data_IF_243994501771
#
_entry.id   IF_243994501771
#
_cell.length_a   1.000
_cell.length_b   1.000
_cell.length_c   1.000
_cell.angle_alpha   90.00
_cell.angle_beta   90.00
_cell.angle_gamma   90.00
#
_symmetry.space_group_name_H-M   'P 1'
#
loop_
_entity.id
_entity.type
_entity.pdbx_description
1 polymer ?
#
# COMPACT_ATOMS: atom_id res chain seq x y z
N UNK A 1 -62.79 -7.64 -0.83
CA UNK A 1 -61.12 -7.50 -1.24
C UNK A 1 -60.33 -5.85 -1.02
N UNK A 2 -59.93 -5.99 0.68
CA UNK A 2 -59.89 -4.71 1.51
C UNK A 2 -58.63 -4.53 0.71
N UNK A 3 -58.67 -2.87 0.54
CA UNK A 3 -57.51 -1.70 -0.12
C UNK A 3 -57.18 -1.75 0.80
N UNK A 4 -55.81 -2.22 1.36
CA UNK A 4 -54.74 -1.93 2.34
C UNK A 4 -53.93 -1.11 1.23
N UNK A 5 -54.22 0.85 1.81
CA UNK A 5 -53.70 1.77 1.53
C UNK A 5 -52.77 2.26 2.56
N UNK A 6 -51.89 1.11 2.47
CA UNK A 6 -50.23 1.71 3.47
C UNK A 6 -50.05 2.80 3.06
N UNK A 7 -50.71 3.41 4.11
CA UNK A 7 -49.81 5.00 4.16
C UNK A 7 -49.21 4.70 5.11
N UNK A 8 -47.73 4.56 4.13
CA UNK A 8 -46.27 4.87 4.76
C UNK A 8 -45.93 6.65 5.37
N UNK A 9 -46.12 6.42 6.53
CA UNK A 9 -46.09 7.42 7.46
C UNK A 9 -43.97 7.55 7.02
N UNK A 10 -43.95 8.66 5.60
CA UNK A 10 -42.82 8.73 5.19
C UNK A 10 -42.15 10.12 6.45
N UNK A 11 -41.63 9.60 7.49
CA UNK A 11 -40.78 10.85 8.40
C UNK A 11 -40.08 11.01 7.04
N UNK A 12 -40.76 12.59 6.94
CA UNK A 12 -39.38 13.25 6.41
C UNK A 12 -38.16 13.23 6.58
N UNK A 13 -37.01 12.66 6.34
CA UNK A 13 -35.80 12.92 6.73
C UNK A 13 -35.30 14.18 6.26
N UNK A 14 -35.44 15.38 6.73
CA UNK A 14 -35.53 16.93 6.31
C UNK A 14 -33.40 17.10 6.18
N UNK A 15 -33.02 16.36 7.21
CA UNK A 15 -31.35 16.18 6.57
C UNK A 15 -31.05 15.88 4.92
N UNK A 16 -31.48 15.63 4.57
CA UNK A 16 -31.39 14.55 3.15
C UNK A 16 -32.32 15.83 2.30
N UNK A 17 -32.83 16.30 2.17
CA UNK A 17 -33.82 17.50 1.80
C UNK A 17 -32.71 17.89 0.27
N UNK A 18 -31.40 18.36 0.55
CA UNK A 18 -30.38 19.29 0.12
C UNK A 18 -29.95 18.02 -1.38
N UNK A 19 -29.76 16.66 -0.55
CA UNK A 19 -29.42 15.39 -1.28
C UNK A 19 -30.68 15.33 -2.43
N UNK A 20 -31.86 15.09 -1.94
CA UNK A 20 -33.20 15.00 -2.85
C UNK A 20 -33.63 16.07 -4.06
N UNK A 21 -33.65 16.98 -3.67
CA UNK A 21 -33.40 18.55 -4.40
C UNK A 21 -32.32 18.60 -5.61
N UNK A 22 -31.20 18.02 -4.56
CA UNK A 22 -30.15 18.42 -6.10
C UNK A 22 -30.31 16.67 -7.27
N UNK A 23 -30.63 15.80 -6.95
CA UNK A 23 -31.16 14.62 -7.18
C UNK A 23 -32.23 14.88 -8.42
N UNK A 24 -33.17 15.61 -8.00
CA UNK A 24 -34.82 16.37 -8.70
C UNK A 24 -33.91 17.06 -9.54
N UNK A 25 -33.14 18.33 -9.52
CA UNK A 25 -32.59 18.97 -10.17
C UNK A 25 -32.15 18.10 -11.23
N UNK A 26 -30.94 17.22 -11.18
CA UNK A 26 -30.22 16.76 -12.18
C UNK A 26 -31.53 15.60 -13.27
N UNK A 27 -32.35 15.68 -12.76
CA UNK A 27 -33.59 14.49 -13.39
C UNK A 27 -34.01 15.57 -14.22
N UNK A 28 -34.22 16.75 -13.83
CA UNK A 28 -34.67 17.89 -14.57
C UNK A 28 -34.01 18.29 -15.49
N UNK A 29 -32.80 18.27 -15.28
CA UNK A 29 -31.82 18.94 -16.68
C UNK A 29 -31.12 17.61 -17.53
N UNK A 30 -31.57 16.20 -17.09
CA UNK A 30 -31.48 15.53 -17.90
C UNK A 30 -33.35 15.27 -19.24
N UNK A 31 -33.61 15.68 -18.56
CA UNK A 31 -34.95 16.07 -19.40
C UNK A 31 -35.56 17.22 -20.35
N UNK A 32 -34.33 17.98 -19.86
CA UNK A 32 -34.16 19.22 -20.92
C UNK A 32 -33.94 19.31 -22.78
N UNK A 33 -34.90 19.50 -23.78
CA UNK A 33 -34.77 19.27 -24.56
C UNK A 33 -32.84 19.49 -24.96
N UNK A 34 -32.31 20.11 -24.73
CA UNK A 34 -30.97 20.54 -25.29
C UNK A 34 -30.43 19.28 -24.55
N UNK A 35 -30.45 18.65 -23.59
CA UNK A 35 -29.64 17.68 -22.97
C UNK A 35 -30.05 16.68 -23.86
N UNK A 36 -31.17 16.68 -24.18
CA UNK A 36 -31.37 15.17 -25.13
C UNK A 36 -31.13 14.91 -26.48
N UNK A 37 -30.71 16.54 -26.79
CA UNK A 37 -29.71 16.71 -28.28
C UNK A 37 -28.15 16.29 -28.07
N UNK A 38 -27.64 16.03 -26.93
CA UNK A 38 -26.00 15.41 -26.09
C UNK A 38 -25.91 14.36 -27.26
N UNK A 39 -24.67 14.17 -27.06
CA UNK A 39 -23.84 12.93 -26.76
C UNK A 39 -23.65 11.86 -26.10
N UNK A 40 -23.93 10.92 -26.01
CA UNK A 40 -23.99 9.82 -24.98
C UNK A 40 -22.58 10.19 -24.08
N UNK A 41 -21.50 10.56 -24.48
CA UNK A 41 -20.30 10.74 -23.44
C UNK A 41 -20.28 12.26 -22.89
N UNK A 42 -21.07 13.20 -23.71
CA UNK A 42 -21.12 14.48 -22.69
C UNK A 42 -22.42 14.25 -21.67
N UNK A 43 -23.08 13.03 -21.68
CA UNK A 43 -24.74 12.59 -20.74
C UNK A 43 -23.66 12.17 -19.45
N UNK A 44 -22.44 11.03 -20.01
CA UNK A 44 -21.76 10.71 -19.11
C UNK A 44 -21.19 11.21 -18.26
N UNK A 45 -20.61 12.58 -18.60
CA UNK A 45 -19.56 14.04 -18.13
C UNK A 45 -20.67 14.27 -17.08
N UNK A 46 -21.73 14.87 -17.29
CA UNK A 46 -22.92 15.32 -16.75
C UNK A 46 -23.23 14.68 -15.84
N UNK A 47 -23.32 13.06 -16.03
CA UNK A 47 -24.11 12.65 -15.36
C UNK A 47 -22.92 12.45 -13.89
N UNK A 48 -21.43 11.56 -14.40
CA UNK A 48 -20.48 11.51 -13.27
C UNK A 48 -20.35 13.13 -12.28
N UNK A 49 -20.43 14.02 -13.07
CA UNK A 49 -20.07 15.25 -11.77
C UNK A 49 -21.11 15.68 -11.27
N UNK A 50 -22.69 15.79 -11.34
CA UNK A 50 -23.80 16.38 -11.11
C UNK A 50 -24.00 15.13 -10.12
N UNK A 51 -23.69 14.25 -10.53
CA UNK A 51 -24.05 12.65 -9.60
C UNK A 51 -22.92 12.62 -8.49
N UNK A 52 -21.74 12.55 -8.58
CA UNK A 52 -21.34 13.20 -7.57
C UNK A 52 -21.13 14.22 -6.28
N UNK A 53 -22.30 15.66 -6.61
CA UNK A 53 -22.89 16.49 -5.84
C UNK A 53 -23.57 15.89 -4.93
N UNK A 54 -24.55 15.12 -5.57
CA UNK A 54 -25.78 14.11 -4.98
C UNK A 54 -25.50 13.50 -4.17
N UNK A 55 -24.01 12.22 -4.33
CA UNK A 55 -23.37 11.33 -3.44
C UNK A 55 -22.70 12.23 -2.23
N UNK A 56 -22.27 13.28 -2.53
CA UNK A 56 -21.48 14.64 -1.33
C UNK A 56 -22.42 14.99 -0.61
N UNK A 57 -23.71 15.19 -1.22
CA UNK A 57 -25.23 15.93 -0.21
C UNK A 57 -25.93 15.02 0.49
N UNK A 58 -25.89 13.46 0.21
CA UNK A 58 -25.97 12.45 0.82
C UNK A 58 -25.55 12.32 1.88
N UNK A 59 -23.87 12.29 1.90
CA UNK A 59 -23.11 12.07 3.32
C UNK A 59 -22.86 12.95 3.96
N UNK A 60 -23.31 14.29 3.75
CA UNK A 60 -23.58 15.55 4.64
C UNK A 60 -24.40 15.15 5.44
N UNK A 61 -25.85 14.56 4.04
CA UNK A 61 -27.00 14.55 5.45
C UNK A 61 -27.15 13.71 6.19
N UNK A 62 -26.43 12.31 5.43
CA UNK A 62 -26.15 11.23 7.18
C UNK A 62 -25.24 11.82 8.33
N UNK A 63 -24.39 12.45 8.10
CA UNK A 63 -23.37 13.00 9.07
C UNK A 63 -24.46 14.25 9.83
N UNK A 64 -25.50 15.16 9.32
CA UNK A 64 -26.39 15.97 9.59
C UNK A 64 -27.49 15.65 10.87
N UNK A 65 -27.93 14.18 10.12
CA UNK A 65 -28.73 13.17 10.92
C UNK A 65 -27.70 13.10 12.23
N UNK A 66 -26.79 12.49 12.17
CA UNK A 66 -26.12 12.08 12.99
C UNK A 66 -25.78 12.58 14.35
N UNK A 67 -25.26 14.25 14.04
CA UNK A 67 -25.06 14.95 14.84
C UNK A 67 -26.64 16.06 15.40
N UNK A 68 -27.49 15.57 14.85
CA UNK A 68 -29.56 15.48 15.46
C UNK A 68 -28.90 14.80 16.32
N UNK A 69 -28.94 13.39 15.70
CA UNK A 69 -29.39 12.40 17.10
C UNK A 69 -28.18 12.55 17.88
N UNK A 70 -27.04 13.23 18.48
CA UNK A 70 -26.01 13.28 19.43
C UNK A 70 -26.75 13.71 20.70
N UNK A 71 -26.73 13.06 21.68
CA UNK A 71 -27.48 13.10 22.80
C UNK A 71 -26.26 13.68 23.56
N UNK A 72 -26.50 15.00 24.40
CA UNK A 72 -25.74 15.89 24.95
C UNK A 72 -25.65 14.66 26.61
N UNK A 73 -24.03 14.54 26.97
CA UNK A 73 -23.62 13.75 28.41
C UNK A 73 -23.68 14.86 28.95
N UNK A 74 -23.69 14.82 30.64
CA UNK A 74 -24.04 15.31 31.64
C UNK A 74 -22.16 15.42 31.77
N UNK A 75 -21.19 14.52 31.39
CA UNK A 75 -19.74 15.08 31.62
C UNK A 75 -19.01 13.37 30.89
N UNK A 76 -17.59 13.93 29.92
CA UNK A 76 -17.28 12.92 29.53
C UNK A 76 -16.01 12.94 29.97
N UNK A 77 -15.22 11.48 30.66
CA UNK A 77 -14.22 11.17 31.02
C UNK A 77 -13.47 11.11 29.47
N UNK A 78 -12.36 11.99 29.24
CA UNK A 78 -11.16 11.64 28.43
C UNK A 78 -10.10 10.46 29.14
N UNK A 79 -9.10 10.52 28.20
CA UNK A 79 -7.92 9.37 28.05
C UNK A 79 -6.96 10.02 29.68
N UNK A 80 -6.96 11.08 29.63
CA UNK A 80 -6.33 11.67 30.82
C UNK A 80 -7.05 11.07 31.92
N UNK A 81 -8.32 10.61 32.20
CA UNK A 81 -8.56 10.47 33.49
C UNK A 81 -10.11 11.34 34.18
N UNK A 82 -10.08 12.70 33.41
CA UNK A 82 -10.58 13.57 33.85
C UNK A 82 -11.91 13.72 33.06
N UNK A 83 -12.88 14.66 34.19
CA UNK A 83 -14.14 14.63 33.58
C UNK A 83 -14.32 16.03 32.65
N UNK A 84 -15.27 16.50 31.99
CA UNK A 84 -15.17 17.47 31.21
C UNK A 84 -16.99 17.88 31.46
N UNK A 85 -17.04 19.17 31.92
CA UNK A 85 -18.13 19.11 32.08
C UNK A 85 -18.81 20.49 31.24
N UNK A 86 -18.31 21.15 30.53
CA UNK A 86 -18.73 21.91 29.37
C UNK A 86 -18.69 21.64 28.13
N UNK A 87 -19.96 21.84 27.29
CA UNK A 87 -20.54 20.94 25.88
C UNK A 87 -20.79 22.43 24.99
N UNK A 88 -20.11 21.83 24.09
CA UNK A 88 -20.55 23.15 22.73
C UNK A 88 -20.00 22.29 21.32
N UNK A 89 -21.02 22.96 20.33
CA UNK A 89 -21.34 22.53 18.94
C UNK A 89 -20.16 22.70 18.55
N UNK A 90 -19.27 21.55 18.01
CA UNK A 90 -18.06 22.31 16.67
C UNK A 90 -18.38 21.58 15.82
N UNK A 91 -17.80 22.21 14.56
CA UNK A 91 -17.85 21.83 13.14
C UNK A 91 -16.13 21.56 12.26
N UNK A 92 -16.13 20.62 11.90
CA UNK A 92 -14.84 20.24 11.45
C UNK A 92 -15.36 19.90 9.48
N UNK A 93 -14.28 20.35 8.54
CA UNK A 93 -14.22 19.45 7.55
C UNK A 93 -13.51 18.29 7.48
N UNK A 94 -14.13 17.30 6.44
CA UNK A 94 -13.98 16.06 5.98
C UNK A 94 -14.13 15.56 4.44
N UNK A 95 -12.44 15.79 4.00
CA UNK A 95 -12.57 15.53 3.01
C UNK A 95 -12.89 13.74 2.41
N UNK A 96 -13.94 13.71 1.90
CA UNK A 96 -14.34 12.40 1.49
C UNK A 96 -14.14 11.97 0.33
N UNK A 97 -14.61 10.56 -0.36
CA UNK A 97 -14.56 10.11 -1.43
C UNK A 97 -15.56 11.19 -2.41
N UNK A 98 -16.70 11.51 -2.12
CA UNK A 98 -17.29 12.44 -2.70
C UNK A 98 -16.90 13.94 -2.83
N UNK A 99 -15.78 14.07 -2.03
CA UNK A 99 -15.60 16.17 -1.87
C UNK A 99 -16.16 16.19 -0.55
N UNK A 100 -16.06 17.64 -0.45
CA UNK A 100 -15.50 17.69 1.24
C UNK A 100 -17.14 18.09 1.64
N UNK A 101 -16.97 17.65 2.85
CA UNK A 101 -18.55 17.35 3.73
C UNK A 101 -17.74 18.24 5.22
N UNK A 102 -19.10 18.32 6.04
CA UNK A 102 -18.97 19.20 7.23
C UNK A 102 -19.18 18.20 8.35
N UNK A 103 -18.47 18.23 9.53
CA UNK A 103 -19.28 16.87 10.37
C UNK A 103 -18.99 18.18 11.64
N UNK A 104 -20.74 18.18 12.24
CA UNK A 104 -20.63 18.99 13.45
C UNK A 104 -21.19 18.14 14.64
N UNK A 105 -20.65 18.42 15.66
CA UNK A 105 -20.50 17.41 16.79
C UNK A 105 -20.23 18.15 18.05
N UNK A 106 -20.26 17.01 19.69
CA UNK A 106 -20.24 18.25 20.94
C UNK A 106 -18.59 17.50 21.18
N UNK A 107 -18.57 19.16 21.44
CA UNK A 107 -17.02 18.84 21.58
C UNK A 107 -17.67 19.21 23.87
N UNK A 108 -16.78 18.28 24.22
CA UNK A 108 -16.71 18.72 25.84
C UNK A 108 -15.12 19.17 26.08
N UNK A 109 -15.25 20.11 26.86
CA UNK A 109 -13.80 20.76 27.42
C UNK A 109 -14.16 20.94 29.02
N UNK A 110 -12.84 21.22 29.97
CA UNK A 110 -12.90 21.57 30.86
C UNK A 110 -11.41 22.75 30.97
N UNK A 111 -11.23 22.95 32.25
CA UNK A 111 -10.46 23.99 32.40
C UNK A 111 -8.76 23.59 32.52
N UNK A 112 -8.09 24.31 31.44
CA UNK A 112 -6.78 24.10 31.00
C UNK A 112 -6.92 22.01 30.31
N UNK A 113 -7.74 22.37 30.09
CA UNK A 113 -8.13 20.03 29.63
C UNK A 113 -8.60 20.67 27.97
N UNK A 114 -7.38 19.82 27.28
CA UNK A 114 -8.27 19.65 25.78
C UNK A 114 -9.56 19.14 25.48
N UNK A 115 -10.70 19.61 24.39
CA UNK A 115 -11.26 19.03 24.25
C UNK A 115 -11.63 17.38 23.69
N UNK A 116 -12.71 17.03 24.21
CA UNK A 116 -12.62 15.46 24.03
C UNK A 116 -14.33 15.73 23.11
N UNK A 117 -14.38 14.25 21.92
CA UNK A 117 -15.34 14.20 21.00
C UNK A 117 -15.85 13.10 20.48
N UNK A 118 -16.65 12.34 21.72
CA UNK A 118 -16.94 11.26 21.07
C UNK A 118 -17.84 10.91 19.91
N UNK A 119 -18.28 11.48 19.57
CA UNK A 119 -18.22 11.16 18.10
C UNK A 119 -17.49 10.87 16.97
N UNK A 120 -16.24 11.77 17.35
CA UNK A 120 -15.31 11.63 16.66
C UNK A 120 -14.73 9.71 16.65
N UNK A 121 -14.65 9.25 17.59
CA UNK A 121 -14.61 7.83 17.99
C UNK A 121 -15.86 6.61 17.83
N UNK A 122 -16.56 7.57 17.76
CA UNK A 122 -17.92 6.35 16.88
C UNK A 122 -17.76 6.18 15.62
N UNK A 123 -17.64 7.56 14.68
CA UNK A 123 -17.51 7.46 13.52
C UNK A 123 -16.27 7.28 12.97
N UNK A 124 -14.51 6.51 13.84
CA UNK A 124 -13.84 6.37 13.93
C UNK A 124 -12.74 7.14 13.13
N UNK A 125 -12.86 8.71 13.44
CA UNK A 125 -12.91 9.63 12.05
C UNK A 125 -11.29 9.82 12.27
N UNK A 126 -10.84 10.01 10.88
CA UNK A 126 -9.26 10.27 11.21
C UNK A 126 -8.68 11.61 11.69
N UNK A 127 -7.82 11.60 12.41
CA UNK A 127 -7.02 13.21 12.71
C UNK A 127 -6.65 14.13 11.88
N UNK A 128 -6.79 13.74 10.80
CA UNK A 128 -6.65 15.02 9.55
C UNK A 128 -7.83 14.78 8.82
N UNK A 129 -7.87 15.93 7.92
CA UNK A 129 -8.73 16.34 7.38
C UNK A 129 -9.12 15.06 6.12
N UNK A 130 -8.77 13.94 5.46
CA UNK A 130 -8.90 13.14 4.67
C UNK A 130 -9.41 11.61 5.22
N UNK A 131 -10.62 11.93 4.84
CA UNK A 131 -11.23 9.90 5.38
C UNK A 131 -10.31 8.90 4.88
N UNK A 132 -10.88 7.72 5.80
CA UNK A 132 -10.45 6.82 5.32
C UNK A 132 -10.08 6.03 4.11
N UNK A 133 -11.56 6.30 3.46
CA UNK A 133 -11.36 5.53 2.13
C UNK A 133 -10.96 6.75 0.95
N UNK A 134 -10.82 7.31 1.31
CA UNK A 134 -10.23 8.55 0.46
C UNK A 134 -8.29 8.32 0.39
N UNK A 135 -7.88 8.31 1.96
CA UNK A 135 -6.56 7.69 1.91
C UNK A 135 -6.46 6.39 1.49
N UNK A 136 -7.20 5.62 1.32
CA UNK A 136 -6.94 4.17 0.74
C UNK A 136 -7.02 4.33 -0.89
N UNK A 137 -7.60 5.17 -1.21
CA UNK A 137 -7.07 5.41 -2.77
C UNK A 137 -6.40 5.91 -3.14
N UNK A 138 -5.85 6.73 -2.26
CA UNK A 138 -4.14 7.68 -2.76
C UNK A 138 -3.32 6.30 -2.72
N UNK A 139 -3.39 5.64 -1.42
CA UNK A 139 -2.43 4.34 -1.28
C UNK A 139 -2.63 3.75 -2.26
N UNK A 140 -3.49 3.59 -3.02
CA UNK A 140 -3.67 2.24 -3.96
C UNK A 140 -2.85 3.10 -5.50
N UNK A 141 -2.95 4.64 -5.95
CA UNK A 141 -2.59 4.94 -7.01
C UNK A 141 -1.05 5.57 -6.50
N UNK A 142 -0.90 5.53 -5.46
CA UNK A 142 0.65 5.81 -5.08
C UNK A 142 1.38 4.55 -5.53
N UNK A 143 1.18 3.56 -5.17
CA UNK A 143 1.70 1.97 -5.70
C UNK A 143 1.70 2.05 -6.93
N UNK A 144 1.07 2.57 -7.83
CA UNK A 144 1.17 2.33 -9.47
C UNK A 144 1.93 2.84 -9.98
N UNK A 145 2.73 4.49 -9.03
CA UNK A 145 2.55 5.33 -10.31
C UNK A 145 3.55 6.65 -9.26
N UNK A 146 3.65 7.93 -10.22
CA UNK A 146 4.16 9.34 -9.28
C UNK A 146 2.78 9.89 -8.36
N UNK A 147 3.43 10.53 -7.31
CA UNK A 147 2.57 11.18 -6.82
C UNK A 147 2.30 12.22 -7.87
N UNK A 148 2.31 12.84 -8.54
CA UNK A 148 1.89 14.03 -9.56
C UNK A 148 0.21 12.98 -10.41
N UNK A 149 0.86 12.04 -10.65
CA UNK A 149 -0.41 11.38 -11.36
C UNK A 149 -1.43 10.51 -10.53
N UNK A 150 -0.61 10.30 -9.60
CA UNK A 150 -2.01 9.99 -7.88
C UNK A 150 -2.63 10.51 -7.61
N UNK A 151 -2.36 11.98 -7.40
CA UNK A 151 -3.31 13.35 -7.67
C UNK A 151 -4.24 13.19 -8.72
N UNK A 152 -3.82 13.46 -9.34
CA UNK A 152 -4.58 13.39 -10.80
C UNK A 152 -5.61 12.44 -10.82
N UNK A 153 -5.55 10.95 -10.75
CA UNK A 153 -6.01 10.26 -10.75
C UNK A 153 -7.20 10.39 -9.59
N UNK A 154 -6.84 10.17 -8.78
CA UNK A 154 -7.87 10.99 -7.73
C UNK A 154 -8.70 11.93 -7.67
N UNK A 155 -8.14 13.22 -8.14
CA UNK A 155 -9.18 14.40 -8.66
C UNK A 155 -10.45 13.86 -9.78
N UNK A 156 -9.99 12.77 -10.70
CA UNK A 156 -10.41 12.33 -12.20
C UNK A 156 -11.75 11.39 -11.04
N UNK A 157 -11.03 10.22 -10.49
CA UNK A 157 -11.92 9.00 -10.24
C UNK A 157 -12.92 9.61 -8.79
N UNK A 158 -12.75 10.23 -7.77
CA UNK A 158 -13.21 10.94 -6.88
C UNK A 158 -13.93 12.22 -6.89
N UNK A 159 -14.69 13.04 -6.17
CA UNK A 159 -14.66 14.12 -5.70
C UNK A 159 -13.80 14.86 -4.79
N UNK A 160 -13.32 13.96 -4.45
CA UNK A 160 -12.32 14.32 -3.11
C UNK A 160 -10.68 15.10 -3.65
N UNK A 161 -10.62 15.94 -3.01
CA UNK A 161 -9.09 16.66 -3.53
C UNK A 161 -8.27 16.56 -2.02
N UNK A 162 -7.06 16.30 -3.08
CA UNK A 162 -5.60 16.01 -2.04
C UNK A 162 -4.62 16.54 -3.05
N UNK A 163 -4.21 17.55 -2.08
CA UNK A 163 -3.17 18.28 -3.24
C UNK A 163 -1.78 17.31 -2.62
N UNK A 164 -0.63 17.39 -3.69
CA UNK A 164 0.65 16.67 -3.55
C UNK A 164 1.46 16.67 -2.23
N UNK A 165 1.58 17.70 -1.37
CA UNK A 165 2.02 17.80 0.08
C UNK A 165 1.27 16.53 0.93
N UNK A 166 0.28 16.60 0.90
CA UNK A 166 -1.00 15.81 1.46
C UNK A 166 -0.85 14.27 1.28
N UNK A 167 -1.00 14.17 -0.37
CA UNK A 167 -0.55 12.48 -0.48
C UNK A 167 0.58 12.11 -0.05
N UNK A 168 1.91 12.93 -0.13
CA UNK A 168 2.97 12.44 0.38
C UNK A 168 3.10 12.39 1.61
N UNK A 169 2.03 13.08 2.66
CA UNK A 169 2.10 12.62 4.69
C UNK A 169 0.67 11.85 4.12
N UNK A 170 0.05 11.22 3.75
CA UNK A 170 -0.59 10.38 3.93
C UNK A 170 0.18 8.81 3.40
N UNK A 171 0.98 8.72 2.51
CA UNK A 171 1.73 8.00 1.86
C UNK A 171 2.59 7.34 3.34
N UNK A 172 3.48 8.85 3.61
CA UNK A 172 4.12 8.51 4.88
C UNK A 172 3.27 7.68 6.36
N UNK A 173 2.27 7.85 6.83
CA UNK A 173 1.27 7.31 7.38
C UNK A 173 0.76 6.03 6.87
N UNK A 174 0.36 5.56 5.99
CA UNK A 174 -0.09 4.07 5.39
C UNK A 174 1.13 3.11 5.63
N UNK A 175 2.49 3.84 5.35
CA UNK A 175 3.71 3.17 5.52
C UNK A 175 4.25 2.94 7.33
N UNK A 176 3.61 3.58 7.94
CA UNK A 176 3.92 3.84 9.43
C UNK A 176 4.05 2.52 10.03
N UNK A 177 3.35 1.60 9.96
CA UNK A 177 2.60 0.82 10.70
C UNK A 177 2.83 -0.21 9.73
N UNK A 178 3.85 -0.52 9.03
CA UNK A 178 4.22 -1.24 8.10
C UNK A 178 5.26 -2.59 8.57
N UNK A 179 5.69 -2.48 9.48
CA UNK A 179 6.83 -3.07 10.09
C UNK A 179 6.21 -4.05 11.38
N UNK A 180 5.38 -3.33 12.21
CA UNK A 180 4.66 -3.50 13.09
C UNK A 180 3.38 -4.53 12.76
N UNK A 181 2.59 -4.53 11.15
CA UNK A 181 1.72 -4.82 10.70
C UNK A 181 2.65 -6.17 10.35
N UNK A 182 3.54 -6.55 9.76
CA UNK A 182 4.46 -7.90 9.41
C UNK A 182 4.78 -8.59 10.92
N UNK A 183 4.95 -7.47 11.85
CA UNK A 183 5.55 -8.81 12.66
C UNK A 183 4.33 -9.09 13.92
N UNK A 184 3.13 -8.32 13.79
CA UNK A 184 2.29 -9.29 14.61
C UNK A 184 1.05 -10.41 13.65
N UNK A 185 1.47 -10.19 12.35
CA UNK A 185 0.95 -11.47 11.26
C UNK A 185 1.06 -12.76 11.61
N UNK A 186 -0.15 -13.47 12.06
CA UNK A 186 -0.05 -15.07 12.56
C UNK A 186 0.69 -15.39 11.03
N UNK A 187 1.22 -16.41 11.50
CA UNK A 187 2.27 -17.23 10.40
C UNK A 187 1.14 -18.89 10.46
N UNK A 188 0.43 -18.88 9.25
CA UNK A 188 -0.50 -20.31 9.60
C UNK A 188 0.84 -21.35 9.27
N UNK A 189 1.43 -22.50 9.44
CA UNK A 189 1.89 -23.13 9.70
C UNK A 189 1.49 -23.89 8.33
N UNK A 190 2.45 -23.93 7.54
CA UNK A 190 2.18 -24.95 6.21
C UNK A 190 3.03 -25.81 5.50
N UNK A 191 2.79 -27.31 5.81
CA UNK A 191 3.70 -28.25 5.13
C UNK A 191 4.13 -27.59 3.45
N UNK A 192 5.72 -27.75 3.31
CA UNK A 192 6.16 -27.43 2.31
C UNK A 192 7.63 -26.80 2.46
N UNK A 193 8.38 -26.41 1.24
CA UNK A 193 9.59 -25.19 1.00
C UNK A 193 9.30 -24.45 1.20
N UNK A 194 10.08 -23.69 2.06
CA UNK A 194 10.22 -22.21 2.61
C UNK A 194 11.26 -22.01 1.70
N UNK A 195 11.09 -20.89 1.18
CA UNK A 195 11.94 -20.04 0.02
C UNK A 195 12.39 -18.79 0.58
N UNK A 196 13.72 -18.39 0.19
CA UNK A 196 14.29 -16.86 0.43
C UNK A 196 14.75 -16.90 -0.69
N UNK A 197 14.27 -15.51 -1.68
CA UNK A 197 14.99 -14.98 -2.58
C UNK A 197 15.90 -13.88 -2.13
N UNK A 198 16.65 -13.30 -2.80
CA UNK A 198 17.94 -12.25 -2.61
C UNK A 198 17.68 -11.35 -4.00
N UNK A 199 17.53 -9.96 -4.07
CA UNK A 199 18.08 -9.32 -5.46
C UNK A 199 18.50 -8.35 -5.07
N UNK A 200 18.95 -7.38 -5.84
CA UNK A 200 19.58 -6.07 -5.92
C UNK A 200 18.83 -5.24 -6.94
N UNK A 201 18.63 -4.09 -6.46
CA UNK A 201 17.76 -3.40 -7.87
C UNK A 201 18.75 -1.72 -7.48
N UNK A 202 19.55 -1.36 -8.54
CA UNK A 202 19.91 -0.04 -8.34
C UNK A 202 19.20 1.22 -8.70
N UNK A 203 18.36 2.02 -7.62
CA UNK A 203 17.83 3.24 -7.62
C UNK A 203 18.08 4.56 -7.94
N UNK A 204 17.73 5.28 -8.76
CA UNK A 204 18.66 6.47 -8.89
C UNK A 204 18.24 7.46 -8.07
N UNK A 205 18.92 8.14 -7.19
CA UNK A 205 18.63 9.10 -6.17
C UNK A 205 18.79 10.47 -6.59
N UNK A 206 18.35 11.22 -5.41
CA UNK A 206 18.78 12.96 -5.69
C UNK A 206 20.01 12.86 -4.77
N UNK A 207 21.05 14.21 -5.39
CA UNK A 207 22.35 14.15 -4.95
C UNK A 207 22.02 14.78 -3.37
N UNK A 208 21.20 14.72 -2.83
CA UNK A 208 21.26 15.14 -1.37
C UNK A 208 20.88 13.68 -0.49
N UNK A 209 20.58 12.66 -1.22
CA UNK A 209 20.03 11.51 -0.28
C UNK A 209 21.42 10.13 -1.13
N UNK A 210 22.19 10.38 -1.39
CA UNK A 210 23.36 9.67 -1.77
C UNK A 210 24.13 9.68 -0.47
N UNK A 211 24.92 8.22 -0.38
CA UNK A 211 25.49 7.87 0.92
C UNK A 211 27.01 8.76 0.24
N UNK A 212 27.70 9.81 1.64
CA UNK A 212 28.16 10.43 2.06
C UNK A 212 29.66 9.84 0.69
N UNK A 213 30.45 8.53 1.30
CA UNK A 213 31.56 8.43 0.01
C UNK A 213 30.77 8.87 -1.77
N UNK A 214 29.61 7.96 -1.89
CA UNK A 214 28.91 8.53 -3.74
C UNK A 214 28.76 9.80 -3.49
N UNK A 215 28.13 10.90 -2.33
CA UNK A 215 27.54 11.80 -2.92
C UNK A 215 29.29 12.63 -3.08
N UNK A 216 30.28 12.44 -2.07
CA UNK A 216 31.32 13.03 -2.71
C UNK A 216 32.12 12.11 -3.90
N UNK A 217 32.03 11.20 -4.34
CA UNK A 217 32.33 10.98 -5.42
C UNK A 217 31.32 11.69 -7.04
N UNK A 218 30.43 11.54 -6.86
CA UNK A 218 29.26 12.65 -7.28
C UNK A 218 29.75 14.05 -7.60
N UNK A 219 30.12 14.80 -6.34
CA UNK A 219 30.63 16.34 -6.68
C UNK A 219 31.74 16.03 -6.75
N UNK A 220 32.70 15.23 -6.86
CA UNK A 220 33.66 15.46 -7.69
C UNK A 220 34.08 15.07 -8.93
N UNK A 221 33.01 13.93 -9.64
CA UNK A 221 32.71 13.84 -11.21
C UNK A 221 32.05 15.49 -11.63
N UNK A 222 33.09 16.22 -12.51
CA UNK A 222 33.19 17.25 -13.40
C UNK A 222 32.91 16.15 -14.54
N UNK A 223 31.19 16.89 -14.82
CA UNK A 223 30.56 15.80 -16.28
C UNK A 223 31.89 16.45 -17.33
N UNK A 224 32.45 15.50 -17.81
CA UNK A 224 33.09 15.90 -19.30
C UNK A 224 32.25 16.39 -20.49
N UNK A 225 31.25 15.60 -20.46
CA UNK A 225 30.21 15.62 -21.70
C UNK A 225 29.21 15.38 -21.13
N UNK A 226 27.95 16.27 -21.06
CA UNK A 226 26.22 16.53 -20.83
C UNK A 226 25.27 15.24 -20.91
N UNK A 227 25.59 14.20 -22.45
CA UNK A 227 25.12 13.48 -23.04
C UNK A 227 25.09 12.25 -22.80
N UNK A 228 26.89 11.68 -22.97
CA UNK A 228 27.17 10.28 -22.61
C UNK A 228 28.06 10.04 -21.81
N UNK A 229 28.30 9.04 -21.04
CA UNK A 229 29.63 8.69 -20.13
C UNK A 229 30.84 8.61 -20.80
N UNK A 230 32.21 8.92 -20.26
CA UNK A 230 32.81 8.50 -20.65
C UNK A 230 32.67 6.75 -20.36
N UNK A 231 34.27 6.24 -20.90
CA UNK A 231 34.54 5.05 -20.91
C UNK A 231 35.10 4.97 -19.35
N UNK A 232 34.52 3.74 -18.68
CA UNK A 232 34.77 3.88 -17.32
C UNK A 232 33.95 4.55 -16.05
N UNK A 233 33.21 5.71 -16.89
CA UNK A 233 32.69 6.46 -16.25
C UNK A 233 31.03 6.11 -15.42
N UNK A 234 31.17 5.94 -13.65
CA UNK A 234 30.03 5.37 -13.59
C UNK A 234 28.96 6.06 -12.98
N UNK A 235 27.82 6.25 -13.22
CA UNK A 235 27.01 7.65 -12.94
C UNK A 235 26.59 7.16 -11.12
N UNK A 236 27.45 7.80 -10.53
CA UNK A 236 27.31 7.59 -8.91
C UNK A 236 26.07 8.31 -8.18
N UNK A 237 25.00 7.92 -9.11
CA UNK A 237 23.91 8.13 -8.88
C UNK A 237 22.77 7.40 -8.26
N UNK A 238 23.23 6.25 -8.29
CA UNK A 238 22.26 4.89 -8.10
C UNK A 238 23.02 4.52 -6.27
N UNK A 239 21.76 4.00 -5.57
CA UNK A 239 21.82 3.30 -4.43
C UNK A 239 21.09 2.11 -4.74
N UNK A 240 21.76 1.03 -4.25
CA UNK A 240 21.64 -0.37 -4.33
C UNK A 240 20.25 -0.38 -2.96
N UNK A 241 19.03 -1.10 -3.53
CA UNK A 241 18.32 -1.28 -2.99
C UNK A 241 18.01 -2.88 -2.89
N UNK A 242 18.57 -3.38 -1.81
CA UNK A 242 18.50 -5.00 -1.63
C UNK A 242 16.79 -5.53 -0.95
N UNK A 243 16.31 -6.19 -2.02
CA UNK A 243 14.71 -6.70 -1.78
C UNK A 243 15.00 -8.28 -1.43
N UNK A 244 14.49 -8.61 -0.06
CA UNK A 244 14.60 -9.76 0.57
C UNK A 244 13.35 -10.29 0.19
N UNK A 245 12.55 -11.79 0.08
CA UNK A 245 11.53 -12.23 0.10
C UNK A 245 11.44 -13.26 0.93
N UNK A 246 10.41 -14.25 1.90
CA UNK A 246 10.66 -15.19 2.46
C UNK A 246 8.94 -15.49 2.25
N UNK A 247 8.97 -16.91 1.46
CA UNK A 247 7.67 -17.42 1.08
C UNK A 247 7.63 -19.01 1.25
N UNK A 248 6.48 -19.21 1.35
CA UNK A 248 6.44 -20.96 0.92
C UNK A 248 5.34 -21.36 0.10
N UNK A 249 5.60 -22.72 -0.50
CA UNK A 249 5.46 -22.94 -2.11
C UNK A 249 5.07 -24.75 -1.56
N UNK A 250 4.10 -25.57 -1.87
CA UNK A 250 4.24 -26.62 -2.14
C UNK A 250 5.39 -27.35 -3.46
N UNK A 251 6.03 -28.30 -3.06
CA UNK A 251 6.97 -28.87 -3.96
C UNK A 251 6.35 -29.16 -5.45
N UNK A 252 6.96 -28.76 -6.74
CA UNK A 252 6.13 -28.97 -7.99
C UNK A 252 6.99 -29.96 -8.49
N UNK A 253 6.25 -31.35 -8.65
CA UNK A 253 7.27 -32.28 -9.72
C UNK A 253 7.01 -32.32 -10.83
N UNK A 254 7.86 -32.26 -11.79
CA UNK A 254 7.91 -32.71 -13.24
C UNK A 254 8.82 -33.18 -13.45
N UNK A 255 8.53 -34.12 -14.75
CA UNK A 255 9.53 -34.88 -15.70
C UNK A 255 10.29 -34.44 -16.34
N UNK A 256 11.41 -35.42 -16.84
CA UNK A 256 12.53 -34.86 -18.00
C UNK A 256 11.69 -34.44 -18.68
N UNK A 257 10.75 -34.71 -19.45
CA UNK A 257 10.49 -34.25 -20.93
C UNK A 257 9.31 -33.02 -20.68
N UNK A 258 9.17 -32.64 -19.36
CA UNK A 258 8.34 -31.10 -19.06
C UNK A 258 9.19 -30.69 -18.76
N UNK A 259 10.27 -30.60 -18.42
CA UNK A 259 11.58 -29.81 -18.59
C UNK A 259 11.86 -29.41 -19.57
N UNK A 260 11.61 -30.00 -20.29
CA UNK A 260 12.34 -30.59 -21.76
C UNK A 260 11.68 -29.33 -23.36
N UNK A 261 10.38 -28.71 -22.72
CA UNK A 261 9.31 -28.59 -22.92
C UNK A 261 8.36 -29.11 -24.11
N UNK A 262 9.11 -30.52 -24.42
CA UNK A 262 8.06 -31.04 -25.36
C UNK A 262 6.24 -31.42 -25.03
N UNK A 263 6.18 -31.08 -23.69
CA UNK A 263 4.89 -31.10 -23.02
C UNK A 263 4.78 -30.22 -22.28
N UNK A 264 4.58 -28.81 -22.72
CA UNK A 264 4.46 -27.56 -22.23
C UNK A 264 2.59 -27.69 -21.61
N UNK A 265 1.90 -28.02 -22.68
CA UNK A 265 0.42 -28.24 -22.10
C UNK A 265 0.09 -29.37 -21.07
N UNK A 266 0.75 -30.20 -20.67
CA UNK A 266 0.73 -30.95 -19.99
C UNK A 266 1.04 -30.75 -18.29
N UNK A 267 1.25 -29.41 -18.20
CA UNK A 267 2.01 -29.17 -16.88
C UNK A 267 0.73 -28.74 -16.15
N UNK A 268 0.33 -29.33 -15.29
CA UNK A 268 -0.79 -29.25 -14.50
C UNK A 268 -0.53 -27.76 -13.62
N UNK A 269 -1.44 -27.23 -12.46
CA UNK A 269 -1.31 -26.29 -12.11
C UNK A 269 -0.48 -26.06 -11.22
N UNK A 270 0.15 -24.76 -11.37
CA UNK A 270 1.45 -24.68 -10.53
C UNK A 270 0.76 -24.05 -8.99
N UNK A 271 1.31 -24.58 -8.08
CA UNK A 271 1.62 -24.39 -6.49
C UNK A 271 1.20 -22.97 -6.47
N UNK A 272 0.31 -22.31 -5.27
CA UNK A 272 0.11 -20.91 -5.19
C UNK A 272 1.05 -20.45 -4.01
N UNK A 273 1.62 -19.88 -4.27
CA UNK A 273 2.47 -18.98 -3.12
C UNK A 273 1.90 -18.46 -1.86
N UNK A 274 2.44 -18.56 -0.94
CA UNK A 274 1.24 -18.34 0.72
C UNK A 274 2.48 -17.71 1.41
N UNK A 275 2.18 -16.63 2.25
CA UNK A 275 2.94 -16.35 3.55
C UNK A 275 4.07 -15.74 2.85
N UNK A 276 4.05 -14.81 1.75
CA UNK A 276 4.67 -13.68 1.21
C UNK A 276 5.05 -12.93 2.13
N UNK A 277 6.75 -12.35 2.56
CA UNK A 277 6.64 -11.44 3.35
C UNK A 277 8.10 -10.99 1.95
N UNK A 278 7.90 -9.35 1.92
CA UNK A 278 8.53 -8.53 1.13
C UNK A 278 9.43 -7.70 2.38
N UNK A 279 10.94 -7.42 1.92
CA UNK A 279 11.45 -6.40 2.40
C UNK A 279 12.66 -6.06 1.22
N UNK A 280 12.11 -4.38 1.09
CA UNK A 280 12.91 -3.20 0.44
C UNK A 280 14.02 -2.22 0.98
N UNK A 281 14.91 -2.41 1.27
CA UNK A 281 15.70 -1.32 1.47
C UNK A 281 16.79 -0.54 1.03
N UNK A 282 16.66 0.80 0.79
CA UNK A 282 17.84 1.29 0.64
C UNK A 282 18.61 1.87 1.31
N UNK A 283 18.55 1.90 2.97
CA UNK A 283 18.92 2.43 3.80
C UNK A 283 19.96 1.45 4.64
N UNK A 284 19.51 0.29 4.66
CA UNK A 284 20.50 -0.77 5.71
C UNK A 284 21.25 -1.40 4.40
N UNK A 285 22.74 -2.29 5.36
CA UNK A 285 23.57 -3.02 4.62
C UNK A 285 22.87 -3.83 3.79
N UNK A 286 22.96 -4.74 2.64
CA UNK A 286 22.64 -6.30 2.24
C UNK A 286 22.38 -7.03 3.31
N UNK A 287 23.56 -7.26 4.04
CA UNK A 287 23.77 -8.10 5.24
C UNK A 287 22.66 -8.30 6.33
N UNK A 288 22.44 -6.98 6.62
CA UNK A 288 21.26 -6.67 7.61
C UNK A 288 20.05 -7.29 7.01
N UNK A 289 19.76 -6.66 5.87
CA UNK A 289 18.63 -7.74 5.15
C UNK A 289 18.34 -9.06 5.14
N UNK A 290 19.81 -9.22 4.74
CA UNK A 290 19.99 -10.91 5.00
C UNK A 290 19.73 -11.57 6.24
N UNK A 291 20.10 -11.15 7.10
CA UNK A 291 19.72 -11.25 8.60
C UNK A 291 18.50 -11.38 8.56
N UNK A 292 17.52 -10.44 8.56
CA UNK A 292 16.28 -10.19 8.72
C UNK A 292 15.38 -11.26 7.94
N UNK A 293 15.79 -11.68 6.88
CA UNK A 293 15.62 -12.79 6.12
C UNK A 293 15.18 -14.40 6.31
N UNK A 294 16.76 -14.10 7.23
CA UNK A 294 17.10 -15.44 8.33
C UNK A 294 16.06 -15.71 9.51
N UNK A 295 16.24 -14.47 10.22
CA UNK A 295 15.49 -14.38 11.55
C UNK A 295 13.99 -14.44 11.51
N UNK A 296 13.32 -14.06 9.99
CA UNK A 296 11.69 -14.53 9.69
C UNK A 296 11.59 -16.27 9.30
N UNK A 297 12.86 -16.74 8.67
CA UNK A 297 12.61 -18.19 8.20
C UNK A 297 12.89 -18.82 9.63
N UNK A 298 13.80 -18.89 10.54
CA UNK A 298 13.66 -19.17 11.84
C UNK A 298 12.48 -19.03 12.61
N UNK A 299 11.89 -17.86 12.02
CA UNK A 299 10.67 -17.59 13.19
C UNK A 299 9.43 -18.52 12.69
N UNK A 300 9.49 -18.64 11.44
CA UNK A 300 8.45 -19.75 11.02
C UNK A 300 8.60 -21.04 11.03
N UNK A 301 9.88 -21.75 11.13
CA UNK A 301 10.29 -22.81 11.43
C UNK A 301 11.34 -23.35 12.25
N UNK A 302 11.31 -22.68 13.61
CA UNK A 302 11.71 -23.27 14.93
C UNK A 302 12.76 -24.49 15.09
N UNK A 303 11.91 -25.32 14.31
CA UNK A 303 12.07 -26.97 15.01
C UNK A 303 13.30 -27.42 13.43
N UNK A 304 13.23 -26.56 12.36
CA UNK A 304 13.98 -27.10 10.93
C UNK A 304 13.14 -27.90 10.36
N UNK A 305 11.76 -28.26 10.60
CA UNK A 305 11.29 -29.35 9.90
C UNK A 305 10.73 -29.05 8.33
N UNK A 306 11.44 -27.96 7.88
CA UNK A 306 10.76 -27.52 6.35
C UNK A 306 12.04 -27.47 5.44
N UNK A 307 11.98 -27.90 4.24
CA UNK A 307 13.39 -27.55 3.33
C UNK A 307 13.85 -26.16 3.18
N UNK A 308 14.40 -25.71 3.69
CA UNK A 308 15.02 -24.00 3.17
C UNK A 308 15.77 -23.79 1.46
N UNK A 309 15.14 -23.48 0.71
CA UNK A 309 15.86 -23.04 -0.07
C UNK A 309 16.28 -21.56 -0.50
N UNK A 310 17.60 -20.75 -0.53
CA UNK A 310 17.88 -20.04 -0.94
C UNK A 310 17.94 -19.53 -2.72
N UNK A 311 17.69 -18.49 -3.15
CA UNK A 311 17.83 -18.12 -4.60
C UNK A 311 18.56 -16.65 -4.66
N UNK A 312 19.45 -16.52 -5.02
CA UNK A 312 20.19 -15.47 -5.11
C UNK A 312 20.94 -15.11 -6.95
N UNK A 313 20.48 -13.81 -7.26
CA UNK A 313 20.95 -13.64 -8.21
C UNK A 313 23.00 -13.55 -7.49
N UNK A 314 23.56 -14.08 -8.90
CA UNK A 314 24.80 -14.33 -8.39
C UNK A 314 26.12 -13.41 -8.41
N UNK A 315 25.90 -12.50 -7.96
CA UNK A 315 26.22 -11.05 -7.42
C UNK A 315 27.63 -11.54 -6.31
N UNK A 316 28.59 -11.57 -6.53
CA UNK A 316 29.85 -12.18 -5.57
C UNK A 316 29.65 -11.86 -4.47
N UNK A 317 29.28 -10.18 -4.24
CA UNK A 317 28.85 -9.60 -2.56
C UNK A 317 27.91 -9.96 -1.60
N UNK A 318 27.12 -10.39 -2.61
CA UNK A 318 25.40 -10.99 -2.06
C UNK A 318 26.13 -12.64 -1.83
N UNK A 319 26.74 -13.40 -2.68
CA UNK A 319 27.09 -14.41 -2.11
C UNK A 319 28.32 -14.46 -0.98
N UNK A 320 28.82 -14.01 -0.92
CA UNK A 320 29.93 -13.98 0.28
C UNK A 320 28.97 -12.96 1.64
N UNK A 321 28.08 -12.30 1.40
CA UNK A 321 27.36 -12.22 2.60
C UNK A 321 26.47 -13.49 3.27
N UNK A 322 25.65 -14.11 2.15
CA UNK A 322 24.87 -15.57 2.00
C UNK A 322 25.71 -16.47 2.84
N UNK A 323 27.22 -16.68 2.44
CA UNK A 323 28.04 -17.40 3.19
C UNK A 323 28.16 -17.20 4.77
N UNK A 324 28.21 -15.69 4.87
CA UNK A 324 28.74 -15.31 6.01
C UNK A 324 27.66 -15.61 7.04
N UNK A 325 25.97 -15.50 6.59
CA UNK A 325 25.04 -15.54 7.47
C UNK A 325 24.74 -17.06 7.47
N UNK A 326 25.35 -17.93 6.34
CA UNK A 326 25.10 -19.41 6.81
C UNK A 326 25.58 -19.73 7.69
N UNK A 327 27.50 -19.92 7.50
CA UNK A 327 28.61 -19.73 8.91
C UNK A 327 27.91 -19.56 9.96
N UNK A 328 26.88 -18.49 10.35
CA UNK A 328 26.74 -18.02 11.38
C UNK A 328 25.06 -18.88 11.91
N UNK A 329 24.86 -19.28 10.88
CA UNK A 329 23.11 -20.38 11.70
C UNK A 329 23.68 -21.65 11.90
N UNK A 330 22.78 -22.12 12.60
CA UNK A 330 23.61 -23.42 13.55
C UNK A 330 23.16 -25.03 12.78
N UNK A 331 22.89 -24.79 11.27
CA UNK A 331 22.45 -25.96 10.07
C UNK A 331 23.23 -25.60 9.63
N UNK A 332 24.09 -26.91 8.93
CA UNK A 332 24.28 -27.36 7.55
C UNK A 332 23.99 -26.95 6.41
N UNK A 333 24.41 -25.70 5.57
CA UNK A 333 23.88 -25.72 4.07
C UNK A 333 25.05 -26.05 2.96
N UNK A 334 24.08 -26.59 2.43
CA UNK A 334 25.11 -27.57 1.15
C UNK A 334 24.81 -26.19 -0.13
N UNK A 335 25.67 -25.58 -0.18
CA UNK A 335 25.67 -24.48 -1.38
C UNK A 335 26.18 -25.28 -3.27
N UNK A 336 25.01 -25.23 -3.56
CA UNK A 336 24.93 -26.10 -5.27
C UNK A 336 25.30 -24.97 -6.04
N UNK A 337 26.44 -24.37 -6.72
CA UNK A 337 26.49 -23.20 -8.17
C UNK A 337 26.52 -24.27 -9.02
N UNK A 338 25.26 -24.62 -9.85
CA UNK A 338 25.44 -25.00 -11.00
C UNK A 338 25.87 -23.97 -11.75
N UNK A 339 27.18 -24.18 -11.72
CA UNK A 339 27.22 -23.32 -13.40
C UNK A 339 27.63 -24.44 -14.41
N UNK A 340 26.52 -24.67 -15.84
CA UNK A 340 26.65 -25.02 -17.23
C UNK A 340 27.33 -24.20 -17.79
N UNK A 341 28.32 -24.12 -18.47
CA UNK A 341 28.64 -23.26 -19.40
C UNK A 341 28.39 -24.29 -20.76
N UNK A 342 27.90 -23.96 -21.40
CA UNK A 342 27.58 -24.11 -22.99
C UNK A 342 28.68 -24.44 -23.50
N UNK A 343 29.68 -25.31 -24.12
CA UNK A 343 30.76 -24.97 -24.89
C UNK A 343 30.28 -24.61 -26.23
N UNK A 344 30.76 -23.19 -26.30
CA UNK A 344 30.25 -22.92 -28.22
C UNK A 344 29.44 -21.20 -28.72
N UNK A 345 28.83 -21.04 -27.30
CA UNK A 345 28.53 -19.27 -27.51
C UNK A 345 29.13 -18.06 -27.19
N UNK A 346 29.66 -17.22 -27.67
CA UNK A 346 30.16 -16.04 -27.34
C UNK A 346 29.15 -15.34 -26.83
N UNK A 347 28.38 -14.81 -25.85
CA UNK A 347 27.30 -13.57 -25.57
C UNK A 347 27.69 -13.30 -24.29
N UNK A 348 28.07 -11.84 -24.57
CA UNK A 348 27.76 -10.59 -23.23
C UNK A 348 26.56 -10.68 -22.53
N UNK A 349 26.82 -10.98 -21.27
CA UNK A 349 26.09 -10.62 -20.28
C UNK A 349 24.82 -11.73 -20.14
N UNK A 350 25.04 -12.44 -18.82
CA UNK A 350 24.60 -13.00 -18.23
C UNK A 350 24.07 -13.59 -16.94
N UNK A 351 23.19 -13.22 -16.09
CA UNK A 351 23.06 -12.84 -14.30
C UNK A 351 23.51 -14.35 -14.44
N UNK A 352 24.18 -14.56 -13.27
CA UNK A 352 24.66 -15.74 -12.30
C UNK A 352 23.29 -16.09 -11.49
N UNK A 353 23.08 -17.27 -11.38
CA UNK A 353 22.29 -17.77 -9.65
C UNK A 353 22.41 -18.60 -9.12
N UNK A 354 22.74 -18.74 -8.15
CA UNK A 354 23.36 -19.76 -7.03
C UNK A 354 22.21 -20.29 -6.37
N UNK A 355 21.97 -21.50 -6.25
CA UNK A 355 20.97 -22.31 -4.80
C UNK A 355 21.79 -22.74 -3.79
N UNK A 356 21.52 -22.70 -3.27
CA UNK A 356 21.49 -23.88 -1.45
C UNK A 356 20.50 -24.43 -0.78
N UNK A 357 20.89 -25.76 -0.44
CA UNK A 357 19.92 -26.47 0.03
C UNK A 357 20.21 -27.01 1.38
N UNK A 358 19.43 -27.44 2.34
CA UNK A 358 19.64 -28.00 3.41
C UNK A 358 18.91 -29.63 3.49
N UNK A 359 19.42 -30.40 3.66
CA UNK A 359 18.65 -31.87 3.89
C UNK A 359 18.68 -32.09 5.32
N UNK A 360 17.37 -32.04 5.77
CA UNK A 360 16.84 -32.21 7.16
C UNK A 360 16.80 -33.96 7.52
N UNK A 361 17.32 -34.33 8.66
CA UNK A 361 17.58 -35.52 8.88
C UNK A 361 16.23 -36.18 8.83
#
# INVERSE_FOLDING_TARGET
MTKYTDKTDTVELVEYASAKEKFESLVKELSLEQTQTLEHGDIESLIEKEGNEVLRRLMQGHLVQRAANEKRAEGVKGDDGKHRNHCRSRTRALETLFGQVQVRRLGYSGKELGSVFPMDAQLNLPKNKYSHGLRRKVGEEIAKGSFDEAVKAVEKGTGGKVPKRQAQQIARQISADFEKFYAEKPVEPRAGLLIMTVDGKGVVMRKEDLREPTRKAAQRSKNKLKTRLSQGEKRNRKRMATVASVYEVEPYHRTAEQIMGKDEDECGKRPKISNKRVWASLRQEPAEVIEWMFAEAQRRDPRHEKTWLVLVDGQEAQLENLNAAISQAPTRYDCHSRFHPRPGISMEGGSLSSLAWNHGR
#
